data_IF_471827597446
#
_entry.id   IF_471827597446
#
_cell.length_a   1.000
_cell.length_b   1.000
_cell.length_c   1.000
_cell.angle_alpha   90.00
_cell.angle_beta   90.00
_cell.angle_gamma   90.00
#
_symmetry.space_group_name_H-M   'P 1'
#
loop_
_entity.id
_entity.type
_entity.pdbx_description
1 polymer ?
#
# COMPACT_ATOMS: atom_id res chain seq x y z
N UNK A 1 -17.32 15.33 -17.13
CA UNK A 1 -17.73 13.59 -17.36
C UNK A 1 -17.74 13.15 -18.32
N UNK A 2 -17.25 14.07 -19.74
CA UNK A 2 -17.54 13.62 -21.07
C UNK A 2 -16.23 12.53 -21.77
N UNK A 3 -15.05 13.13 -21.27
CA UNK A 3 -13.70 12.84 -21.85
C UNK A 3 -13.33 11.39 -21.13
N UNK A 4 -14.03 11.13 -19.68
CA UNK A 4 -13.92 9.98 -19.27
C UNK A 4 -14.47 9.20 -19.56
N UNK A 5 -15.93 9.20 -20.29
CA UNK A 5 -16.75 8.34 -21.00
C UNK A 5 -16.13 7.77 -22.04
N UNK A 6 -15.70 9.08 -22.98
CA UNK A 6 -14.96 8.56 -24.51
C UNK A 6 -13.78 7.68 -23.93
N UNK A 7 -13.31 7.72 -23.03
CA UNK A 7 -11.60 7.05 -22.90
C UNK A 7 -12.04 5.47 -22.09
N UNK A 8 -13.20 5.42 -21.53
CA UNK A 8 -13.64 4.32 -20.60
C UNK A 8 -14.63 3.43 -21.84
N UNK A 9 -14.92 4.39 -23.10
CA UNK A 9 -15.88 3.48 -24.26
C UNK A 9 -14.45 2.72 -24.79
N UNK A 10 -13.12 3.31 -25.22
CA UNK A 10 -12.32 2.90 -26.02
C UNK A 10 -11.64 1.39 -25.25
N UNK A 11 -11.58 1.52 -23.58
CA UNK A 11 -11.34 0.33 -23.01
C UNK A 11 -12.19 -0.69 -22.47
N UNK A 12 -13.42 -0.51 -22.58
CA UNK A 12 -14.58 -1.63 -22.04
C UNK A 12 -14.90 -2.65 -23.35
N UNK A 13 -13.84 -2.51 -24.67
CA UNK A 13 -14.05 -3.60 -25.96
C UNK A 13 -13.46 -4.89 -25.43
N UNK A 14 -12.72 -4.40 -24.48
CA UNK A 14 -12.06 -6.05 -24.21
C UNK A 14 -13.04 -7.02 -23.26
N UNK A 15 -13.76 -6.74 -22.66
CA UNK A 15 -14.54 -7.68 -21.16
C UNK A 15 -16.13 -7.33 -21.56
N UNK A 16 -16.76 -8.47 -22.32
CA UNK A 16 -18.11 -9.22 -22.95
C UNK A 16 -18.69 -7.79 -23.32
N UNK A 17 -19.51 -8.61 -24.65
CA UNK A 17 -20.79 -8.02 -25.24
C UNK A 17 -22.04 -7.66 -24.34
N UNK A 18 -21.93 -6.41 -23.77
CA UNK A 18 -23.48 -6.20 -22.96
C UNK A 18 -23.38 -5.20 -21.56
N UNK A 19 -21.96 -5.12 -21.68
CA UNK A 19 -21.52 -4.67 -20.57
C UNK A 19 -21.81 -2.69 -20.41
N UNK A 20 -21.41 -2.22 -21.63
CA UNK A 20 -21.78 -0.70 -21.88
C UNK A 20 -23.27 -0.74 -21.66
N UNK A 21 -24.27 -1.67 -21.97
CA UNK A 21 -25.52 -0.71 -21.87
C UNK A 21 -25.91 -0.92 -20.36
N UNK A 22 -25.10 -1.93 -19.67
CA UNK A 22 -26.16 -1.88 -18.12
C UNK A 22 -25.77 -0.84 -17.15
N UNK A 23 -24.06 -0.30 -17.51
CA UNK A 23 -23.47 0.59 -17.11
C UNK A 23 -24.32 2.00 -17.27
N UNK A 24 -24.74 2.20 -18.30
CA UNK A 24 -25.18 3.55 -18.98
C UNK A 24 -26.64 3.46 -18.51
N UNK A 25 -27.37 2.55 -18.26
CA UNK A 25 -28.95 2.10 -17.51
C UNK A 25 -28.67 2.53 -16.40
N UNK A 26 -28.16 1.76 -15.48
CA UNK A 26 -27.78 1.95 -14.14
C UNK A 26 -27.16 3.22 -13.63
N UNK A 27 -26.45 4.34 -14.47
CA UNK A 27 -25.89 5.61 -14.45
C UNK A 27 -27.41 6.42 -14.83
N UNK A 28 -28.27 5.89 -15.76
CA UNK A 28 -29.30 6.74 -15.86
C UNK A 28 -30.60 7.12 -14.53
N UNK A 29 -30.44 5.40 -14.11
CA UNK A 29 -31.43 5.39 -12.85
C UNK A 29 -31.18 6.00 -11.62
N UNK A 30 -29.99 6.23 -11.02
CA UNK A 30 -29.42 7.20 -10.37
C UNK A 30 -29.36 8.68 -10.59
N UNK A 31 -29.41 9.04 -11.74
CA UNK A 31 -29.50 10.27 -12.35
C UNK A 31 -30.87 10.83 -12.03
N UNK A 32 -31.64 10.04 -12.00
CA UNK A 32 -32.97 10.58 -12.08
C UNK A 32 -33.64 10.54 -10.56
N UNK A 33 -32.73 9.95 -9.72
CA UNK A 33 -32.94 10.42 -8.56
C UNK A 33 -32.49 11.89 -7.63
N UNK A 34 -31.50 12.02 -8.61
CA UNK A 34 -30.87 13.42 -8.79
C UNK A 34 -31.52 14.53 -8.88
N UNK A 35 -31.83 15.44 -7.83
CA UNK A 35 -32.38 17.02 -7.76
C UNK A 35 -32.40 17.59 -9.39
N UNK A 36 -32.68 18.31 -9.63
CA UNK A 36 -32.80 19.29 -11.12
C UNK A 36 -31.61 20.03 -11.45
N UNK A 37 -31.35 20.59 -10.04
CA UNK A 37 -30.01 21.87 -9.47
C UNK A 37 -28.65 20.61 -9.73
N UNK A 38 -28.90 19.24 -9.11
CA UNK A 38 -27.91 18.79 -9.33
C UNK A 38 -27.23 17.95 -10.26
N UNK A 39 -28.78 17.48 -11.02
CA UNK A 39 -28.40 17.46 -12.87
C UNK A 39 -28.19 18.73 -13.50
N UNK A 40 -28.77 19.37 -13.80
CA UNK A 40 -27.67 20.82 -14.30
C UNK A 40 -26.44 20.72 -13.83
N UNK A 41 -26.17 21.28 -12.26
CA UNK A 41 -24.80 21.32 -12.11
C UNK A 41 -24.18 19.54 -12.11
N UNK A 42 -23.77 18.89 -13.02
CA UNK A 42 -23.47 17.75 -12.99
C UNK A 42 -23.17 17.59 -14.99
N UNK A 43 -23.77 18.43 -15.56
CA UNK A 43 -24.29 18.26 -16.97
C UNK A 43 -24.73 16.73 -17.54
N UNK A 44 -25.38 16.21 -16.42
CA UNK A 44 -26.15 15.44 -16.86
C UNK A 44 -27.80 15.29 -17.38
N UNK A 45 -27.70 16.78 -16.93
CA UNK A 45 -28.87 17.02 -18.22
C UNK A 45 -28.97 16.75 -19.25
N UNK A 46 -30.09 16.69 -20.41
CA UNK A 46 -29.98 16.93 -21.77
C UNK A 46 -30.29 17.69 -21.79
N UNK A 47 -30.27 19.10 -21.27
CA UNK A 47 -31.28 20.26 -21.77
C UNK A 47 -30.10 20.80 -22.72
N UNK A 48 -30.82 21.48 -23.62
CA UNK A 48 -30.57 22.35 -24.86
C UNK A 48 -31.49 23.28 -25.33
N UNK A 49 -30.43 24.38 -25.54
CA UNK A 49 -31.04 25.99 -26.40
C UNK A 49 -31.59 25.49 -27.29
N UNK A 50 -32.59 25.18 -28.17
CA UNK A 50 -32.99 25.21 -29.78
C UNK A 50 -33.37 26.69 -29.78
N UNK A 51 -32.86 26.34 -31.03
CA UNK A 51 -32.96 28.19 -32.08
C UNK A 51 -33.54 27.39 -33.46
N UNK A 52 -34.64 27.95 -33.87
CA UNK A 52 -35.90 28.00 -34.98
C UNK A 52 -35.73 28.91 -35.50
N UNK A 53 -35.69 28.90 -37.13
CA UNK A 53 -36.16 30.17 -37.53
C UNK A 53 -37.20 29.82 -37.94
N UNK A 54 -38.63 30.59 -37.84
CA UNK A 54 -39.78 30.60 -38.68
C UNK A 54 -39.40 30.49 -40.12
N UNK A 55 -40.22 30.46 -40.94
CA UNK A 55 -41.06 30.21 -42.53
C UNK A 55 -40.63 32.54 -43.07
N UNK A 56 -39.93 32.75 -43.84
CA UNK A 56 -39.66 34.81 -43.52
C UNK A 56 -41.46 34.88 -44.35
N UNK A 57 -42.15 35.35 -42.98
CA UNK A 57 -43.00 36.20 -43.05
C UNK A 57 -43.17 37.30 -43.95
N UNK A 58 -44.43 37.95 -44.66
CA UNK A 58 -44.56 38.63 -45.38
C UNK A 58 -44.03 39.78 -45.15
N UNK A 59 -43.91 39.95 -43.58
CA UNK A 59 -43.31 41.34 -43.08
C UNK A 59 -42.06 41.62 -43.56
N UNK A 60 -40.78 40.52 -43.98
CA UNK A 60 -39.42 40.77 -43.68
C UNK A 60 -38.87 40.93 -42.54
N UNK A 61 -39.15 40.40 -41.60
CA UNK A 61 -38.37 40.15 -40.01
C UNK A 61 -38.35 38.91 -39.60
N UNK A 62 -37.59 38.05 -40.52
CA UNK A 62 -36.98 37.02 -39.56
C UNK A 62 -37.56 36.53 -38.39
N UNK A 63 -37.82 36.24 -37.73
CA UNK A 63 -38.11 36.06 -36.56
C UNK A 63 -36.81 34.74 -35.99
N UNK A 64 -35.89 34.90 -35.43
CA UNK A 64 -34.87 33.29 -34.32
C UNK A 64 -36.10 33.45 -32.58
N UNK A 65 -36.88 32.11 -32.38
CA UNK A 65 -37.10 31.44 -31.66
C UNK A 65 -36.39 31.09 -30.87
N UNK A 66 -36.47 31.11 -29.78
CA UNK A 66 -35.57 30.61 -28.55
C UNK A 66 -36.18 29.38 -27.94
N UNK A 67 -36.08 28.19 -27.85
CA UNK A 67 -36.80 27.09 -27.48
C UNK A 67 -35.88 26.02 -26.08
N UNK A 68 -36.13 25.79 -24.78
CA UNK A 68 -35.80 25.48 -24.42
C UNK A 68 -36.28 23.57 -24.09
N UNK A 69 -35.50 22.79 -24.71
CA UNK A 69 -35.73 21.28 -24.47
C UNK A 69 -35.27 20.79 -23.46
N UNK A 70 -35.52 20.15 -22.35
CA UNK A 70 -35.59 19.70 -20.61
C UNK A 70 -36.14 18.05 -20.99
N UNK A 71 -35.13 17.48 -20.96
CA UNK A 71 -34.92 15.94 -20.72
C UNK A 71 -34.39 15.47 -19.35
N UNK A 72 -35.92 14.92 -18.88
CA UNK A 72 -35.67 14.13 -17.08
C UNK A 72 -35.20 12.69 -17.60
N UNK A 73 -35.18 12.59 -18.86
CA UNK A 73 -35.00 10.63 -19.15
C UNK A 73 -35.77 9.99 -18.82
N UNK A 74 -36.82 10.00 -18.68
CA UNK A 74 -37.94 9.03 -17.79
C UNK A 74 -39.72 9.60 -18.56
N UNK A 75 -39.41 11.12 -18.77
CA UNK A 75 -40.91 11.53 -19.38
C UNK A 75 -40.08 12.13 -20.58
N UNK A 76 -40.84 11.89 -21.49
CA UNK A 76 -40.18 12.68 -23.06
C UNK A 76 -40.48 14.03 -23.11
N UNK A 77 -39.28 14.44 -24.00
CA UNK A 77 -38.72 15.88 -24.27
C UNK A 77 -39.42 16.92 -23.67
N UNK A 78 -39.78 17.64 -23.02
CA UNK A 78 -40.92 18.47 -23.10
C UNK A 78 -39.57 19.80 -23.77
N UNK A 79 -40.78 20.47 -24.55
CA UNK A 79 -39.74 21.92 -25.17
C UNK A 79 -40.88 22.95 -25.19
N UNK A 80 -39.87 23.55 -24.77
CA UNK A 80 -40.83 24.89 -23.71
C UNK A 80 -40.36 26.62 -25.01
N UNK A 81 -41.28 27.09 -25.20
CA UNK A 81 -40.69 28.49 -25.89
C UNK A 81 -40.44 29.46 -24.52
N UNK A 82 -39.24 29.83 -24.71
CA UNK A 82 -38.54 30.84 -23.92
C UNK A 82 -38.74 32.76 -24.48
N UNK A 83 -38.87 32.63 -25.86
CA UNK A 83 -39.28 33.91 -26.65
C UNK A 83 -38.86 33.51 -28.01
N UNK A 84 -39.22 35.00 -28.85
CA UNK A 84 -38.61 35.28 -30.27
C UNK A 84 -37.86 36.82 -30.23
N UNK A 85 -36.46 36.77 -30.57
CA UNK A 85 -35.98 37.68 -31.05
C UNK A 85 -35.84 38.20 -32.46
N UNK A 86 -36.20 39.53 -32.79
CA UNK A 86 -35.77 39.65 -34.23
C UNK A 86 -34.48 39.50 -35.09
N UNK A 87 -34.58 39.03 -35.89
CA UNK A 87 -33.03 38.73 -36.54
C UNK A 87 -33.00 39.82 -37.38
N UNK A 88 -32.10 41.11 -36.83
CA UNK A 88 -31.20 42.39 -37.14
C UNK A 88 -30.01 42.17 -37.23
N UNK A 89 -29.36 43.61 -37.77
CA UNK A 89 -28.35 43.42 -37.37
C UNK A 89 -27.53 43.06 -35.98
N UNK A 90 -28.45 43.18 -34.38
CA UNK A 90 -27.83 42.39 -33.34
C UNK A 90 -27.83 41.08 -33.60
N UNK A 91 -27.68 40.57 -34.44
CA UNK A 91 -27.25 38.92 -34.51
C UNK A 91 -25.51 38.80 -35.46
N UNK A 92 -25.30 40.52 -35.94
CA UNK A 92 -24.09 40.43 -37.13
C UNK A 92 -22.71 40.90 -36.26
N UNK A 93 -22.84 41.56 -35.24
CA UNK A 93 -21.90 42.50 -34.96
C UNK A 93 -20.94 42.11 -33.77
N UNK A 94 -21.71 41.10 -32.89
CA UNK A 94 -21.07 40.28 -31.78
C UNK A 94 -20.73 38.97 -32.16
N UNK A 95 -19.49 38.33 -31.18
CA UNK A 95 -19.20 36.92 -31.66
C UNK A 95 -20.34 36.01 -30.58
N UNK A 96 -20.68 36.74 -29.63
CA UNK A 96 -22.01 35.25 -28.97
C UNK A 96 -23.48 36.71 -28.42
N UNK A 97 -24.18 37.52 -29.43
CA UNK A 97 -25.24 38.11 -28.85
C UNK A 97 -26.22 37.48 -28.07
N UNK A 98 -26.64 36.54 -28.12
CA UNK A 98 -27.26 35.56 -27.07
C UNK A 98 -26.22 35.79 -25.89
N UNK A 99 -25.47 35.74 -25.19
CA UNK A 99 -24.67 35.61 -23.98
C UNK A 99 -25.06 37.07 -23.12
N UNK A 100 -25.43 38.51 -23.84
CA UNK A 100 -26.10 39.56 -23.06
C UNK A 100 -27.20 39.37 -22.64
N UNK A 101 -28.33 38.28 -23.89
CA UNK A 101 -29.78 38.50 -23.40
C UNK A 101 -30.23 37.55 -22.50
N UNK A 102 -29.29 36.19 -22.57
CA UNK A 102 -29.57 34.78 -21.72
C UNK A 102 -29.39 34.54 -20.63
N UNK A 103 -30.55 34.18 -19.58
CA UNK A 103 -30.18 34.12 -18.33
C UNK A 103 -28.03 33.07 -18.03
N UNK A 104 -27.71 33.18 -17.19
CA UNK A 104 -26.28 32.51 -16.62
C UNK A 104 -26.53 30.75 -16.91
N UNK A 105 -27.91 29.92 -16.34
CA UNK A 105 -28.24 29.16 -16.11
C UNK A 105 -28.56 28.24 -17.90
N UNK A 106 -28.74 28.78 -18.74
CA UNK A 106 -29.49 28.72 -19.76
C UNK A 106 -28.06 29.21 -21.09
N UNK A 107 -27.48 30.32 -20.81
CA UNK A 107 -26.71 30.65 -21.78
C UNK A 107 -25.39 29.27 -22.12
N UNK A 108 -25.22 28.97 -21.08
CA UNK A 108 -24.41 27.72 -21.02
C UNK A 108 -24.78 26.71 -21.44
N UNK A 109 -26.11 26.21 -21.38
CA UNK A 109 -26.39 25.27 -22.39
C UNK A 109 -25.72 25.04 -23.71
N UNK A 110 -25.89 23.93 -24.29
CA UNK A 110 -25.14 23.21 -26.12
C UNK A 110 -26.47 23.63 -26.52
N UNK A 111 -26.11 24.97 -27.60
CA UNK A 111 -26.70 25.41 -28.86
C UNK A 111 -27.00 24.99 -29.88
N UNK A 112 -28.56 24.34 -30.12
CA UNK A 112 -28.39 23.89 -31.52
C UNK A 112 -29.47 24.60 -32.52
N UNK A 113 -29.41 24.42 -33.77
CA UNK A 113 -30.21 24.83 -34.70
C UNK A 113 -31.32 23.79 -35.33
N UNK A 114 -32.27 23.83 -35.07
CA UNK A 114 -33.63 23.05 -35.20
C UNK A 114 -34.14 23.33 -36.86
N UNK A 115 -34.06 22.67 -37.52
CA UNK A 115 -34.44 22.86 -38.90
C UNK A 115 -35.86 22.28 -39.15
N UNK A 116 -37.04 22.77 -39.91
CA UNK A 116 -38.39 22.48 -40.16
C UNK A 116 -38.01 20.90 -40.57
N UNK A 117 -38.79 20.41 -40.33
CA UNK A 117 -39.12 18.77 -41.38
C UNK A 117 -39.34 19.03 -42.57
N UNK A 118 -39.76 20.24 -42.97
CA UNK A 118 -39.74 20.15 -44.57
C UNK A 118 -37.64 20.34 -45.26
N UNK A 119 -37.60 20.95 -43.95
CA UNK A 119 -36.18 21.36 -45.09
C UNK A 119 -35.09 19.51 -45.11
N UNK A 120 -35.51 18.23 -44.90
CA UNK A 120 -34.89 17.72 -45.13
C UNK A 120 -35.37 16.12 -45.30
N UNK A 121 -34.74 15.23 -45.48
CA UNK A 121 -35.45 13.59 -45.94
C UNK A 121 -35.16 13.26 -44.64
N UNK A 122 -36.16 11.68 -44.81
CA UNK A 122 -36.15 10.48 -43.60
C UNK A 122 -36.64 9.74 -44.84
N UNK A 123 -35.51 8.69 -44.22
CA UNK A 123 -35.59 7.08 -44.69
C UNK A 123 -35.25 6.12 -44.17
N UNK A 124 -36.31 5.68 -43.75
CA UNK A 124 -36.13 4.50 -42.66
C UNK A 124 -35.15 3.07 -43.58
N UNK A 125 -34.19 2.34 -42.76
CA UNK A 125 -33.51 1.23 -43.50
C UNK A 125 -33.17 0.33 -42.07
N UNK A 126 -32.34 -0.71 -43.07
CA UNK A 126 -32.33 -2.13 -42.00
C UNK A 126 -30.67 -1.72 -41.99
N UNK A 127 -30.01 -2.23 -40.96
CA UNK A 127 -28.61 -2.16 -41.10
C UNK A 127 -27.96 -3.32 -40.12
N UNK A 128 -26.52 -4.04 -39.94
CA UNK A 128 -26.16 -4.78 -39.46
C UNK A 128 -25.83 -4.55 -38.03
N UNK A 129 -26.35 -5.42 -36.64
CA UNK A 129 -26.29 -4.73 -35.12
C UNK A 129 -24.64 -4.13 -35.26
N UNK A 130 -23.40 -5.05 -36.31
CA UNK A 130 -22.10 -4.26 -35.80
C UNK A 130 -21.90 -2.91 -36.40
N UNK A 131 -22.93 -2.49 -37.31
CA UNK A 131 -22.85 -0.78 -38.01
C UNK A 131 -23.30 0.19 -36.37
N UNK A 132 -23.73 -0.18 -35.04
CA UNK A 132 -24.30 0.51 -34.18
C UNK A 132 -23.16 1.75 -33.89
N UNK A 133 -21.40 1.34 -33.83
CA UNK A 133 -20.67 2.05 -33.38
C UNK A 133 -20.31 2.89 -34.52
N UNK A 134 -20.23 2.76 -35.58
CA UNK A 134 -19.88 3.59 -36.52
C UNK A 134 -20.94 3.57 -37.71
N UNK A 135 -21.85 3.89 -37.01
CA UNK A 135 -23.56 4.51 -37.87
C UNK A 135 -23.48 5.45 -38.93
N UNK A 136 -23.19 6.75 -38.57
CA UNK A 136 -22.81 7.60 -39.53
C UNK A 136 -21.81 7.42 -40.87
N UNK A 137 -20.53 6.65 -40.53
CA UNK A 137 -19.66 6.08 -41.90
C UNK A 137 -20.05 4.91 -42.28
N UNK A 138 -20.68 4.57 -41.98
CA UNK A 138 -21.95 3.08 -42.76
C UNK A 138 -23.58 4.02 -43.87
N UNK A 139 -23.77 4.88 -43.11
CA UNK A 139 -24.95 5.80 -43.66
C UNK A 139 -24.44 6.58 -45.13
N UNK A 140 -22.93 6.78 -44.91
CA UNK A 140 -22.25 7.85 -45.41
C UNK A 140 -22.03 7.29 -47.09
N UNK A 141 -21.75 6.02 -46.91
CA UNK A 141 -21.70 4.71 -48.22
C UNK A 141 -22.73 4.51 -49.10
N UNK A 142 -24.33 4.94 -47.75
CA UNK A 142 -25.54 4.86 -48.31
C UNK A 142 -26.35 5.83 -48.69
N UNK A 143 -26.15 6.87 -48.31
CA UNK A 143 -26.60 7.95 -48.62
C UNK A 143 -27.21 8.33 -50.45
N UNK A 144 -26.30 8.20 -51.09
CA UNK A 144 -26.53 7.90 -52.55
C UNK A 144 -27.26 7.06 -52.97
N UNK A 145 -27.43 5.60 -52.36
CA UNK A 145 -28.32 4.82 -52.21
C UNK A 145 -29.82 5.45 -51.84
N UNK A 146 -29.91 5.47 -51.19
CA UNK A 146 -31.13 6.09 -50.13
C UNK A 146 -31.61 7.00 -50.22
N UNK A 147 -31.38 8.14 -50.65
CA UNK A 147 -31.53 9.76 -50.97
C UNK A 147 -31.36 10.36 -52.35
N UNK A 148 -31.61 10.99 -53.02
CA UNK A 148 -31.41 12.09 -54.02
C UNK A 148 -30.09 12.85 -54.20
N UNK A 149 -29.31 12.45 -52.77
CA UNK A 149 -28.37 13.22 -52.34
C UNK A 149 -26.82 12.88 -52.38
N UNK A 150 -25.83 13.36 -52.76
CA UNK A 150 -24.37 12.52 -52.52
C UNK A 150 -24.26 12.91 -51.05
N UNK A 151 -23.29 12.20 -50.41
CA UNK A 151 -22.58 12.94 -49.12
C UNK A 151 -21.90 13.96 -49.13
N UNK A 152 -21.58 14.77 -50.18
CA UNK A 152 -20.82 16.01 -50.75
C UNK A 152 -21.80 17.45 -50.40
N UNK A 153 -23.53 16.66 -50.96
CA UNK A 153 -24.15 17.85 -51.19
C UNK A 153 -25.35 17.61 -50.11
N UNK A 154 -25.30 17.20 -48.96
CA UNK A 154 -26.28 17.19 -47.61
C UNK A 154 -25.39 16.98 -47.02
N UNK A 155 -25.83 17.67 -45.41
CA UNK A 155 -25.87 17.25 -44.27
C UNK A 155 -26.47 16.56 -43.97
N UNK A 156 -25.89 15.21 -43.19
CA UNK A 156 -26.34 13.58 -43.06
C UNK A 156 -26.08 13.02 -41.31
N UNK A 157 -27.03 12.66 -41.16
CA UNK A 157 -26.95 11.71 -39.48
C UNK A 157 -27.76 10.94 -39.43
N UNK A 158 -27.60 9.48 -38.81
CA UNK A 158 -28.53 8.61 -38.35
C UNK A 158 -28.64 8.44 -37.00
N UNK A 159 -30.33 7.66 -37.08
CA UNK A 159 -30.67 7.78 -35.23
C UNK A 159 -30.98 5.88 -35.91
N UNK A 160 -31.04 5.30 -34.39
CA UNK A 160 -31.76 3.93 -34.29
C UNK A 160 -32.62 4.23 -33.85
N UNK A 161 -33.75 3.46 -34.36
CA UNK A 161 -34.93 3.67 -33.93
C UNK A 161 -35.75 2.22 -33.07
N UNK A 162 -34.70 1.61 -33.43
CA UNK A 162 -34.74 -0.07 -32.54
C UNK A 162 -33.93 -1.32 -33.11
N UNK A 163 -33.89 -1.86 -32.29
CA UNK A 163 -32.59 -3.19 -32.21
C UNK A 163 -33.26 -4.54 -32.12
N UNK A 164 -33.09 -5.22 -33.31
CA UNK A 164 -34.23 -6.46 -33.70
C UNK A 164 -33.47 -7.85 -32.99
N UNK A 165 -33.25 -8.02 -31.97
CA UNK A 165 -32.31 -8.99 -31.47
C UNK A 165 -32.60 -10.56 -32.33
N UNK A 166 -33.80 -10.54 -32.56
CA UNK A 166 -33.91 -12.46 -33.64
C UNK A 166 -33.19 -12.05 -34.93
N UNK A 167 -33.04 -11.34 -35.64
CA UNK A 167 -32.56 -11.56 -36.72
C UNK A 167 -30.92 -10.90 -36.78
N UNK A 168 -30.51 -9.99 -35.89
CA UNK A 168 -29.51 -9.45 -35.38
C UNK A 168 -29.43 -8.13 -36.71
N UNK A 169 -30.27 -7.33 -36.61
CA UNK A 169 -30.63 -5.94 -37.54
C UNK A 169 -30.91 -5.31 -36.69
N UNK A 170 -30.53 -3.73 -37.31
CA UNK A 170 -31.28 -2.69 -36.30
C UNK A 170 -32.03 -1.77 -37.44
N UNK A 171 -33.14 -1.27 -36.86
CA UNK A 171 -33.89 -0.24 -37.73
C UNK A 171 -33.34 1.13 -37.43
N UNK A 172 -33.14 1.82 -38.56
CA UNK A 172 -32.38 2.94 -38.67
C UNK A 172 -32.94 3.94 -39.04
N UNK A 173 -32.79 4.95 -38.85
CA UNK A 173 -33.65 6.42 -39.62
C UNK A 173 -32.44 7.25 -40.23
N UNK A 174 -32.31 7.30 -41.41
CA UNK A 174 -31.42 7.78 -42.11
C UNK A 174 -32.10 9.69 -42.20
N UNK A 175 -31.22 10.47 -41.71
CA UNK A 175 -31.78 11.88 -41.86
C UNK A 175 -30.65 12.66 -43.18
N UNK A 176 -31.32 13.22 -44.14
CA UNK A 176 -30.78 13.77 -44.93
C UNK A 176 -31.02 15.23 -45.28
N UNK A 177 -30.27 16.28 -45.00
CA UNK A 177 -30.73 17.93 -45.49
C UNK A 177 -29.50 18.37 -46.59
N UNK A 178 -30.09 18.91 -47.71
CA UNK A 178 -29.51 19.77 -48.78
C UNK A 178 -28.90 20.53 -48.17
N UNK A 179 -27.36 20.88 -48.39
CA UNK A 179 -26.41 21.91 -47.55
C UNK A 179 -27.13 23.19 -48.67
N UNK A 180 -27.55 23.51 -49.61
CA UNK A 180 -28.62 24.39 -49.81
C UNK A 180 -28.95 25.15 -49.05
N UNK A 181 -29.94 23.93 -48.16
CA UNK A 181 -30.99 24.47 -47.79
C UNK A 181 -30.61 24.68 -46.32
N UNK A 182 -29.58 24.42 -45.80
CA UNK A 182 -29.11 24.44 -44.48
C UNK A 182 -28.65 25.74 -44.56
N UNK A 183 -27.14 25.88 -45.19
CA UNK A 183 -26.11 26.74 -45.60
C UNK A 183 -26.35 28.06 -45.15
N UNK A 184 -27.58 28.43 -46.03
CA UNK A 184 -28.18 30.41 -46.06
C UNK A 184 -28.72 30.42 -44.71
N UNK A 185 -29.50 29.31 -43.43
CA UNK A 185 -30.25 29.20 -42.35
C UNK A 185 -28.96 30.01 -41.41
N UNK A 186 -27.57 28.80 -41.68
CA UNK A 186 -26.48 29.00 -40.82
C UNK A 186 -26.15 30.77 -40.62
N UNK A 187 -25.89 31.49 -42.36
CA UNK A 187 -25.15 32.68 -42.65
C UNK A 187 -26.41 33.24 -41.70
N UNK A 188 -27.50 32.97 -41.85
CA UNK A 188 -28.71 33.83 -41.02
C UNK A 188 -28.16 34.08 -39.66
N UNK A 189 -27.59 33.38 -38.87
CA UNK A 189 -27.53 33.46 -37.71
C UNK A 189 -26.26 34.11 -37.24
N UNK A 190 -25.60 34.52 -38.21
CA UNK A 190 -24.19 35.33 -37.81
C UNK A 190 -23.39 34.64 -36.89
N UNK A 191 -22.78 35.63 -36.34
CA UNK A 191 -21.67 35.30 -34.95
C UNK A 191 -22.04 33.75 -34.23
N UNK A 192 -24.02 33.59 -34.05
CA UNK A 192 -24.25 33.10 -33.07
C UNK A 192 -23.65 31.28 -34.11
N UNK A 193 -23.96 31.15 -35.37
CA UNK A 193 -23.42 30.17 -36.23
C UNK A 193 -22.51 29.32 -35.18
N UNK A 194 -21.36 29.93 -35.48
CA UNK A 194 -20.14 29.59 -34.19
C UNK A 194 -19.77 28.76 -32.57
N UNK A 195 -21.25 29.81 -32.25
CA UNK A 195 -21.60 28.96 -30.86
C UNK A 195 -22.35 27.60 -31.00
N UNK A 196 -23.03 27.13 -32.00
CA UNK A 196 -23.52 26.32 -32.12
C UNK A 196 -22.79 24.80 -31.96
N UNK A 197 -23.83 23.87 -30.89
CA UNK A 197 -23.05 22.46 -30.60
C UNK A 197 -23.36 21.36 -31.78
N UNK A 198 -24.78 21.81 -32.36
CA UNK A 198 -25.06 20.94 -33.73
C UNK A 198 -26.07 21.70 -34.24
N UNK A 199 -26.61 20.47 -35.58
CA UNK A 199 -27.87 21.43 -36.34
C UNK A 199 -28.74 19.81 -36.02
N UNK A 200 -30.28 19.86 -35.80
CA UNK A 200 -31.04 18.98 -36.14
C UNK A 200 -31.99 19.34 -36.99
N UNK A 201 -33.03 18.28 -37.12
CA UNK A 201 -33.87 18.65 -37.53
C UNK A 201 -35.11 18.34 -36.93
N UNK A 202 -36.53 19.28 -36.96
CA UNK A 202 -37.84 18.92 -36.63
C UNK A 202 -38.73 17.85 -37.51
N UNK A 203 -39.37 17.12 -36.31
CA UNK A 203 -40.36 15.96 -36.83
C UNK A 203 -42.16 16.95 -37.15
N UNK A 204 -42.77 16.78 -37.52
CA UNK A 204 -44.11 17.13 -37.89
C UNK A 204 -44.41 18.30 -36.89
N UNK A 205 -44.41 17.81 -35.64
CA UNK A 205 -44.71 18.10 -34.31
C UNK A 205 -43.66 19.57 -33.77
N UNK A 206 -42.97 19.42 -34.70
CA UNK A 206 -41.49 21.01 -34.28
C UNK A 206 -40.88 20.47 -33.50
N UNK A 207 -40.90 19.17 -32.71
CA UNK A 207 -39.89 18.63 -32.12
C UNK A 207 -38.60 17.66 -32.28
N UNK A 208 -37.20 18.00 -31.86
CA UNK A 208 -36.03 17.70 -32.42
C UNK A 208 -36.49 16.10 -32.79
N UNK A 209 -35.25 15.71 -33.81
CA UNK A 209 -35.58 14.32 -33.65
C UNK A 209 -34.14 13.86 -32.92
N UNK A 210 -33.30 14.65 -32.45
CA UNK A 210 -31.84 13.54 -31.99
C UNK A 210 -30.78 13.51 -33.09
N UNK A 211 -31.19 13.73 -33.78
CA UNK A 211 -29.83 13.97 -34.96
C UNK A 211 -28.86 15.21 -35.08
N UNK A 212 -27.44 14.46 -34.99
CA UNK A 212 -26.52 15.65 -35.37
C UNK A 212 -26.18 16.10 -36.68
N UNK A 213 -26.57 16.83 -37.87
CA UNK A 213 -26.05 17.20 -39.26
C UNK A 213 -24.62 17.95 -39.04
N UNK A 214 -24.24 18.57 -38.31
CA UNK A 214 -23.38 19.47 -38.30
C UNK A 214 -22.14 18.76 -38.67
N UNK A 215 -21.23 18.63 -39.34
CA UNK A 215 -19.79 17.24 -39.32
C UNK A 215 -19.35 17.87 -37.99
N UNK A 216 -18.14 16.53 -37.56
CA UNK A 216 -17.92 16.57 -36.43
C UNK A 216 -16.89 17.38 -35.96
N UNK A 217 -15.69 18.04 -37.35
CA UNK A 217 -15.17 18.99 -37.32
C UNK A 217 -15.69 20.52 -36.82
N UNK A 218 -16.92 20.98 -37.12
CA UNK A 218 -17.57 22.00 -36.99
C UNK A 218 -18.39 21.78 -35.59
N UNK A 219 -18.08 21.19 -34.66
CA UNK A 219 -19.04 20.61 -33.90
C UNK A 219 -17.95 21.74 -32.63
N UNK A 220 -18.50 22.82 -32.11
CA UNK A 220 -18.04 23.53 -31.05
C UNK A 220 -18.50 22.47 -29.68
N UNK A 221 -17.38 21.89 -29.10
CA UNK A 221 -17.28 21.12 -28.03
C UNK A 221 -16.93 22.56 -26.47
N UNK A 222 -18.41 22.99 -26.58
CA UNK A 222 -18.22 23.89 -25.23
C UNK A 222 -18.02 23.54 -24.12
N UNK A 223 -16.26 23.34 -23.59
CA UNK A 223 -15.57 22.16 -22.64
C UNK A 223 -16.40 22.50 -20.94
N UNK A 224 -16.83 20.92 -20.65
CA UNK A 224 -17.89 20.92 -19.84
C UNK A 224 -17.01 21.09 -18.97
N UNK A 225 -17.49 22.42 -17.76
CA UNK A 225 -17.03 22.89 -16.58
C UNK A 225 -16.92 22.01 -15.71
N UNK A 226 -17.17 20.54 -15.71
CA UNK A 226 -16.59 19.93 -14.51
C UNK A 226 -15.45 19.26 -14.91
N UNK A 227 -14.98 18.82 -16.23
CA UNK A 227 -14.13 18.39 -16.82
C UNK A 227 -12.37 18.65 -15.88
N UNK A 228 -12.68 19.87 -15.43
CA UNK A 228 -11.61 20.89 -14.62
C UNK A 228 -11.32 19.65 -12.94
N UNK A 229 -12.62 19.66 -12.61
CA UNK A 229 -13.43 19.52 -11.42
C UNK A 229 -13.08 17.58 -11.02
N UNK A 230 -13.08 17.15 -12.47
CA UNK A 230 -12.75 15.38 -12.54
C UNK A 230 -11.59 15.49 -12.12
N UNK A 231 -10.45 15.97 -12.49
CA UNK A 231 -9.06 16.50 -12.71
C UNK A 231 -8.59 16.80 -11.13
N UNK A 232 -9.09 17.66 -10.39
CA UNK A 232 -8.80 17.77 -8.94
C UNK A 232 -9.59 16.82 -7.63
N UNK A 233 -10.94 15.79 -8.48
CA UNK A 233 -10.96 14.82 -7.78
C UNK A 233 -10.14 13.69 -8.20
N UNK A 234 -10.06 13.42 -9.36
CA UNK A 234 -8.68 12.56 -9.61
C UNK A 234 -7.50 12.60 -8.69
N UNK A 235 -6.97 14.02 -8.48
CA UNK A 235 -5.98 14.15 -7.81
C UNK A 235 -6.06 14.24 -6.40
N UNK A 236 -7.31 14.31 -5.80
CA UNK A 236 -7.43 13.93 -4.39
C UNK A 236 -7.52 13.07 -3.85
N UNK A 237 -8.32 11.75 -4.89
CA UNK A 237 -7.80 10.15 -4.66
C UNK A 237 -6.99 9.85 -4.84
N UNK A 238 -5.77 10.16 -5.65
CA UNK A 238 -4.49 9.79 -5.83
C UNK A 238 -3.83 10.03 -4.18
N UNK A 239 -4.36 11.04 -3.89
CA UNK A 239 -3.16 12.16 -2.61
C UNK A 239 -4.01 11.04 -1.57
N UNK A 240 -5.38 10.61 -1.42
CA UNK A 240 -6.11 9.96 -0.64
C UNK A 240 -5.42 8.19 -0.81
N UNK A 241 -5.30 7.74 -2.12
CA UNK A 241 -4.48 6.71 -1.45
C UNK A 241 -3.08 6.48 -1.10
N UNK A 242 -2.19 7.44 -1.86
CA UNK A 242 -1.17 7.38 -0.81
C UNK A 242 -0.91 7.85 0.45
N UNK A 243 -1.85 8.98 0.67
CA UNK A 243 -2.33 8.51 2.83
C UNK A 243 -1.95 7.03 3.26
N UNK A 244 -3.18 6.45 2.36
CA UNK A 244 -3.52 5.31 3.01
C UNK A 244 -2.46 4.18 2.84
N UNK A 245 -1.89 4.21 1.72
CA UNK A 245 -0.36 3.34 1.68
C UNK A 245 0.46 3.82 2.04
N UNK A 246 0.79 5.12 2.76
CA UNK A 246 1.78 5.73 3.95
C UNK A 246 1.30 4.57 5.06
N UNK A 247 0.00 5.19 5.78
CA UNK A 247 -0.16 4.83 6.89
C UNK A 247 -0.21 3.10 6.88
N UNK A 248 -0.68 2.31 6.23
CA UNK A 248 -0.24 0.73 5.91
C UNK A 248 0.90 0.50 6.18
N UNK A 249 2.10 1.33 5.51
CA UNK A 249 3.44 0.95 6.06
C UNK A 249 4.10 1.46 7.23
N UNK A 250 3.51 2.28 7.99
CA UNK A 250 4.11 3.29 8.99
C UNK A 250 2.85 1.98 10.35
N UNK A 251 1.98 1.42 10.21
CA UNK A 251 1.37 0.21 10.82
C UNK A 251 2.25 -0.68 11.00
N UNK A 252 2.92 -1.08 9.59
CA UNK A 252 3.87 -2.11 9.50
C UNK A 252 4.79 -2.12 10.34
N UNK A 253 5.65 -0.87 10.04
CA UNK A 253 6.53 -0.87 10.56
C UNK A 253 6.77 -0.38 12.32
N UNK A 254 6.05 0.31 12.89
CA UNK A 254 5.30 -0.05 14.45
C UNK A 254 5.02 -1.46 14.76
N UNK A 255 4.03 -2.28 13.95
CA UNK A 255 4.51 -3.54 14.32
C UNK A 255 5.54 -3.93 14.94
N UNK A 256 6.52 -3.79 13.95
CA UNK A 256 7.97 -4.93 13.55
C UNK A 256 8.63 -4.02 14.52
N UNK A 257 8.33 -2.88 15.10
CA UNK A 257 9.31 -2.50 16.48
C UNK A 257 8.80 -2.73 17.98
N UNK A 258 7.27 -2.99 17.30
CA UNK A 258 7.46 -3.41 19.13
C UNK A 258 7.37 -5.23 18.96
N UNK A 259 7.78 -6.24 17.92
CA UNK A 259 7.96 -7.23 17.92
C UNK A 259 9.65 -7.30 18.53
N UNK A 260 10.11 -6.70 17.67
CA UNK A 260 11.96 -6.33 18.55
C UNK A 260 11.81 -5.78 19.36
N UNK A 261 10.99 -5.02 20.31
CA UNK A 261 11.24 -4.63 21.77
C UNK A 261 10.43 -5.87 22.61
N UNK A 262 9.64 -6.31 22.32
CA UNK A 262 9.51 -8.00 23.29
C UNK A 262 10.26 -9.04 22.53
N UNK A 263 10.98 -9.41 21.83
CA UNK A 263 12.21 -9.97 21.74
C UNK A 263 12.97 -9.71 22.73
N UNK A 264 13.64 -8.49 22.45
CA UNK A 264 15.03 -8.00 23.19
C UNK A 264 13.93 -7.76 24.64
N UNK A 265 12.84 -7.95 25.13
CA UNK A 265 12.76 -8.01 27.06
C UNK A 265 12.84 -9.58 27.18
N UNK A 266 12.33 -10.57 26.02
CA UNK A 266 12.64 -11.54 26.59
C UNK A 266 13.81 -12.07 26.61
N UNK A 267 14.77 -11.71 25.93
CA UNK A 267 16.36 -12.25 25.52
C UNK A 267 16.87 -11.80 26.66
N UNK A 268 16.72 -10.49 27.22
CA UNK A 268 17.09 -9.56 28.28
C UNK A 268 17.18 -11.01 30.16
N UNK A 269 15.46 -10.81 29.68
CA UNK A 269 14.99 -12.30 31.13
C UNK A 269 15.73 -13.39 30.95
N UNK A 270 15.93 -14.09 29.52
CA UNK A 270 16.98 -15.10 29.01
C UNK A 270 17.92 -15.16 29.91
N UNK A 271 18.90 -13.81 29.64
CA UNK A 271 20.32 -13.89 29.75
C UNK A 271 20.10 -13.18 31.33
N UNK A 272 19.38 -12.75 31.96
CA UNK A 272 19.80 -12.77 33.31
C UNK A 272 19.53 -14.00 34.10
N UNK A 273 18.52 -15.29 33.59
CA UNK A 273 18.12 -16.11 33.82
C UNK A 273 19.91 -17.17 33.80
N UNK A 274 20.40 -17.22 32.65
CA UNK A 274 21.64 -17.81 32.65
C UNK A 274 22.81 -17.40 32.85
N UNK A 275 22.75 -16.38 33.82
CA UNK A 275 23.96 -15.80 34.76
C UNK A 275 23.36 -16.36 36.51
N UNK A 276 22.28 -16.37 36.25
CA UNK A 276 22.20 -16.85 37.59
C UNK A 276 22.09 -18.37 38.21
N UNK A 277 22.09 -18.66 36.53
CA UNK A 277 22.38 -20.44 36.83
C UNK A 277 23.75 -20.17 36.52
N UNK A 278 24.42 -19.82 35.95
CA UNK A 278 26.27 -19.86 35.50
C UNK A 278 26.82 -18.98 37.61
N UNK A 279 26.29 -18.32 38.45
CA UNK A 279 26.59 -18.17 39.68
C UNK A 279 26.33 -19.21 40.72
N UNK A 280 25.06 -20.02 40.15
CA UNK A 280 25.32 -21.31 41.28
C UNK A 280 25.97 -21.94 40.83
N UNK A 281 26.05 -22.64 39.49
CA UNK A 281 27.28 -23.27 38.86
C UNK A 281 28.79 -23.21 39.40
N UNK A 282 29.29 -21.67 39.06
CA UNK A 282 30.34 -21.25 39.87
C UNK A 282 30.52 -21.60 41.38
N UNK A 283 29.55 -21.33 42.09
CA UNK A 283 29.29 -21.30 43.64
C UNK A 283 29.13 -23.23 43.77
N UNK A 284 28.22 -23.80 43.45
CA UNK A 284 28.94 -25.21 43.54
C UNK A 284 30.29 -25.56 43.18
N UNK A 285 30.75 -25.39 42.27
CA UNK A 285 32.33 -26.02 41.58
C UNK A 285 33.18 -25.07 42.59
N UNK A 286 32.68 -24.35 43.20
CA UNK A 286 34.02 -23.52 44.25
C UNK A 286 34.04 -24.18 45.91
N UNK A 287 32.59 -24.73 45.94
CA UNK A 287 32.36 -25.59 46.78
C UNK A 287 33.09 -27.19 46.68
N UNK A 288 32.82 -28.01 45.64
CA UNK A 288 33.86 -28.99 45.33
C UNK A 288 35.12 -28.90 45.15
N UNK A 289 36.09 -27.76 44.43
CA UNK A 289 37.52 -27.70 44.80
C UNK A 289 37.71 -27.50 45.94
N UNK A 290 37.11 -26.55 47.06
CA UNK A 290 37.51 -26.47 48.23
C UNK A 290 37.41 -27.47 49.46
N UNK A 291 36.70 -28.59 49.37
CA UNK A 291 36.54 -29.55 49.77
C UNK A 291 37.57 -30.99 49.19
N UNK A 292 37.94 -30.86 47.86
CA UNK A 292 39.32 -31.28 47.28
C UNK A 292 40.30 -30.87 47.86
N UNK A 293 40.68 -30.05 47.94
CA UNK A 293 41.78 -29.05 48.94
C UNK A 293 41.86 -30.07 50.04
N UNK A 294 40.65 -30.13 50.75
CA UNK A 294 40.82 -30.43 52.57
C UNK A 294 40.98 -31.64 52.13
N UNK A 295 40.49 -32.71 51.46
CA UNK A 295 40.37 -34.00 51.59
C UNK A 295 42.20 -34.25 51.07
N UNK A 296 42.98 -33.26 50.63
CA UNK A 296 44.29 -33.73 50.17
C UNK A 296 45.22 -33.86 50.87
N UNK A 297 45.27 -33.21 52.32
CA UNK A 297 45.78 -33.05 53.02
C UNK A 297 45.72 -34.45 54.25
N UNK A 298 46.80 -34.75 54.76
CA UNK A 298 46.83 -35.71 56.08
C UNK A 298 46.53 -34.92 56.91
N UNK A 299 45.55 -35.45 57.97
CA UNK A 299 45.04 -35.36 59.29
C UNK A 299 46.25 -34.95 60.04
N UNK A 300 46.04 -33.76 61.00
CA UNK A 300 47.05 -33.47 62.20
C UNK A 300 46.62 -35.12 63.24
N UNK A 301 45.88 -35.83 62.90
CA UNK A 301 45.94 -36.92 63.65
C UNK A 301 46.43 -37.94 63.31
N UNK A 302 46.70 -38.25 62.27
CA UNK A 302 47.25 -38.94 61.37
C UNK A 302 48.77 -39.04 61.16
N UNK A 303 49.05 -37.40 60.99
CA UNK A 303 50.56 -37.20 61.59
C UNK A 303 50.69 -37.20 62.95
N UNK A 304 50.58 -36.93 63.72
CA UNK A 304 50.83 -37.02 65.23
C UNK A 304 50.69 -38.85 65.60
N UNK A 305 49.89 -39.65 65.45
CA UNK A 305 50.01 -41.33 65.11
C UNK A 305 51.16 -42.05 65.39
N UNK A 306 51.46 -41.24 63.80
CA UNK A 306 52.78 -41.97 62.70
C UNK A 306 54.53 -41.32 63.45
N UNK A 307 53.99 -40.11 63.90
CA UNK A 307 55.25 -39.26 65.02
C UNK A 307 55.27 -40.41 66.37
N UNK A 308 54.23 -40.58 66.95
CA UNK A 308 54.25 -41.50 68.25
C UNK A 308 55.03 -42.44 68.56
N UNK A 309 54.69 -43.48 67.40
CA UNK A 309 54.81 -44.83 66.51
C UNK A 309 56.22 -45.34 66.03
N UNK A 310 56.91 -43.84 65.54
CA UNK A 310 58.10 -43.70 65.15
C UNK A 310 59.16 -43.19 66.26
N UNK A 311 58.97 -42.36 67.08
CA UNK A 311 59.66 -41.70 68.43
C UNK A 311 59.92 -42.74 69.27
N UNK A 312 61.21 -42.93 70.13
CA UNK A 312 61.42 -44.14 70.91
C UNK A 312 61.04 -43.56 72.12
N UNK A 313 60.89 -44.24 73.63
CA UNK A 313 60.53 -43.87 74.57
C UNK A 313 61.05 -43.05 75.40
N UNK A 314 62.36 -42.62 74.51
CA UNK A 314 63.37 -41.77 75.22
C UNK A 314 63.41 -40.26 74.79
N UNK A 315 62.00 -40.22 73.98
CA UNK A 315 62.14 -38.32 73.44
C UNK A 315 60.97 -38.14 73.92
N UNK A 316 61.42 -36.96 74.34
CA UNK A 316 60.30 -35.80 74.80
C UNK A 316 60.22 -34.63 73.60
N UNK A 317 58.67 -34.93 73.38
CA UNK A 317 58.47 -33.74 72.04
C UNK A 317 57.95 -32.07 73.04
N UNK A 318 58.46 -30.90 72.87
CA UNK A 318 58.19 -30.13 73.81
C UNK A 318 57.17 -29.39 72.91
N UNK A 319 57.09 -29.14 71.45
CA UNK A 319 56.93 -28.44 70.31
C UNK A 319 56.35 -29.28 69.00
N UNK A 320 55.37 -29.39 69.18
CA UNK A 320 54.80 -29.96 67.69
C UNK A 320 53.78 -28.76 67.01
N UNK A 321 54.55 -27.99 65.46
CA UNK A 321 53.66 -27.61 64.98
C UNK A 321 53.59 -27.81 63.44
N UNK A 322 52.27 -28.24 62.48
CA UNK A 322 51.86 -28.15 61.63
C UNK A 322 51.63 -26.85 60.96
N UNK A 323 52.88 -26.21 60.07
CA UNK A 323 52.42 -24.80 59.03
C UNK A 323 52.01 -25.45 57.47
N UNK A 324 51.42 -25.51 56.79
CA UNK A 324 50.96 -25.87 55.68
C UNK A 324 51.37 -26.67 55.23
N UNK A 325 52.76 -27.20 54.74
CA UNK A 325 53.03 -28.24 54.32
C UNK A 325 54.21 -28.59 55.19
N UNK A 326 54.77 -27.95 55.95
CA UNK A 326 55.58 -28.59 57.02
C UNK A 326 56.01 -28.96 58.02
N UNK A 327 55.88 -29.46 58.67
CA UNK A 327 56.35 -30.60 60.05
C UNK A 327 57.12 -29.92 60.94
N UNK A 328 57.29 -29.43 61.91
CA UNK A 328 58.23 -28.91 62.46
C UNK A 328 58.28 -29.60 64.34
N UNK A 329 59.38 -30.63 64.62
CA UNK A 329 59.02 -30.97 65.71
C UNK A 329 60.07 -31.05 66.47
N UNK A 330 60.36 -30.25 68.05
CA UNK A 330 61.20 -29.54 69.05
C UNK A 330 61.06 -30.18 69.78
N UNK A 331 62.25 -31.00 70.76
CA UNK A 331 62.10 -31.81 71.85
C UNK A 331 63.23 -32.17 72.32
N UNK A 332 63.24 -33.14 73.19
CA UNK A 332 64.70 -33.46 74.04
C UNK A 332 64.53 -34.94 74.02
N UNK A 333 66.11 -35.38 73.61
CA UNK A 333 65.89 -36.47 73.03
C UNK A 333 67.65 -37.48 73.18
N UNK A 334 67.84 -38.22 74.22
CA UNK A 334 68.80 -39.00 74.15
C UNK A 334 69.95 -39.81 72.68
N UNK A 335 68.81 -39.96 71.60
CA UNK A 335 69.09 -40.51 70.76
C UNK A 335 68.75 -39.80 69.14
N UNK A 336 69.17 -38.47 69.43
CA UNK A 336 68.88 -36.94 68.92
C UNK A 336 69.47 -37.19 67.25
N UNK A 337 70.86 -37.90 67.17
CA UNK A 337 71.08 -37.88 65.89
C UNK A 337 70.95 -38.97 64.98
N UNK A 338 69.94 -39.96 65.81
CA UNK A 338 69.38 -41.29 65.10
C UNK A 338 67.63 -40.80 64.42
N UNK A 339 66.98 -40.09 65.27
CA UNK A 339 65.76 -39.34 65.25
C UNK A 339 65.34 -39.25 63.14
N UNK A 340 66.46 -39.16 62.93
CA UNK A 340 66.51 -38.63 61.12
C UNK A 340 66.19 -40.03 60.04
N UNK A 341 67.21 -41.03 60.93
CA UNK A 341 66.89 -42.19 59.98
C UNK A 341 65.61 -43.32 60.09
N UNK A 342 65.34 -42.49 62.03
CA UNK A 342 63.95 -43.29 62.16
C UNK A 342 62.64 -42.74 61.33
N UNK A 343 62.50 -41.73 61.19
CA UNK A 343 61.61 -40.80 60.58
C UNK A 343 61.37 -40.80 59.17
N UNK A 344 62.48 -41.29 58.79
CA UNK A 344 62.58 -42.07 56.98
C UNK A 344 61.77 -43.41 56.65
N UNK A 345 61.02 -42.82 55.86
CA UNK A 345 60.42 -43.88 55.06
C UNK A 345 58.58 -44.08 55.49
N UNK A 346 58.17 -42.66 56.22
CA UNK A 346 57.21 -42.71 56.45
C UNK A 346 56.10 -42.24 55.31
N UNK A 347 54.95 -42.73 54.74
CA UNK A 347 54.23 -42.12 53.69
C UNK A 347 53.22 -40.94 54.18
N UNK A 348 53.43 -40.28 54.88
CA UNK A 348 52.79 -38.72 55.62
C UNK A 348 53.91 -37.77 55.33
N UNK A 349 54.86 -37.63 55.33
CA UNK A 349 56.21 -36.90 54.91
C UNK A 349 57.10 -37.32 54.43
N UNK A 350 57.90 -36.29 53.87
CA UNK A 350 59.38 -36.71 53.04
C UNK A 350 60.88 -35.57 53.72
N UNK A 351 61.55 -36.31 53.35
CA UNK A 351 63.13 -35.14 53.94
C UNK A 351 63.04 -35.05 54.82
N UNK A 352 62.74 -35.71 55.93
CA UNK A 352 62.97 -35.75 58.13
C UNK A 352 64.83 -34.69 57.32
N UNK A 353 64.63 -33.70 58.06
CA UNK A 353 65.93 -33.30 58.61
C UNK A 353 66.36 -32.65 59.63
N UNK A 354 67.34 -32.27 60.78
CA UNK A 354 67.47 -31.66 61.92
C UNK A 354 67.77 -30.24 61.41
N UNK A 355 67.08 -29.55 61.52
CA UNK A 355 67.11 -27.89 61.38
C UNK A 355 67.56 -26.98 62.45
N UNK A 356 69.04 -27.29 62.60
CA UNK A 356 69.69 -26.70 63.35
C UNK A 356 71.04 -27.67 63.99
N UNK A 357 71.97 -26.88 64.99
CA UNK A 357 72.97 -28.00 65.34
C UNK A 357 72.03 -28.50 67.14
N UNK A 358 72.48 -30.00 67.38
CA UNK A 358 72.07 -30.52 68.41
C UNK A 358 72.57 -29.79 69.81
N UNK A 359 72.02 -29.34 70.59
CA UNK A 359 72.64 -28.23 72.02
C UNK A 359 72.27 -29.09 73.42
N UNK A 360 73.23 -29.53 73.76
CA UNK A 360 72.99 -30.80 74.87
C UNK A 360 72.37 -29.85 75.85
N UNK A 361 71.63 -30.65 76.51
CA UNK A 361 71.02 -29.80 78.23
C UNK A 361 71.49 -30.30 79.44
N UNK A 362 71.99 -29.88 79.94
CA UNK A 362 73.26 -29.99 81.22
C UNK A 362 71.84 -30.30 82.48
N UNK A 363 70.69 -29.77 82.14
CA UNK A 363 69.70 -30.15 82.88
C UNK A 363 69.06 -31.82 83.38
N UNK A 364 68.95 -32.05 82.11
CA UNK A 364 68.00 -33.39 81.21
C UNK A 364 69.02 -34.84 81.14
N UNK A 365 70.62 -34.13 80.73
CA UNK A 365 71.81 -35.25 80.29
C UNK A 365 70.84 -35.34 78.81
N UNK A 366 70.04 -35.21 78.20
CA UNK A 366 69.78 -35.35 76.42
C UNK A 366 69.87 -33.83 75.76
N UNK A 367 69.92 -34.33 74.51
CA UNK A 367 69.99 -33.47 73.32
C UNK A 367 68.49 -32.94 73.08
N UNK A 368 69.04 -31.48 72.52
CA UNK A 368 67.86 -30.49 72.54
C UNK A 368 67.80 -30.77 71.02
N UNK A 369 66.89 -30.99 70.07
CA UNK A 369 66.79 -31.17 68.36
C UNK A 369 65.29 -30.21 68.20
N UNK A 370 65.40 -29.69 66.82
CA UNK A 370 64.77 -29.62 65.93
C UNK A 370 64.81 -30.20 64.87
N UNK A 371 63.67 -30.38 64.17
CA UNK A 371 63.42 -31.40 63.05
C UNK A 371 62.40 -30.84 62.32
N UNK A 372 62.63 -30.91 60.81
CA UNK A 372 61.36 -30.36 59.93
C UNK A 372 61.18 -31.54 58.89
N UNK A 373 60.50 -31.55 58.72
CA UNK A 373 60.14 -32.61 57.17
C UNK A 373 58.85 -32.52 56.73
N UNK A 374 58.50 -32.16 55.23
CA UNK A 374 57.32 -31.69 54.52
C UNK A 374 56.27 -32.72 53.95
N UNK A 375 54.93 -32.77 54.65
CA UNK A 375 54.20 -33.05 54.48
C UNK A 375 53.92 -33.88 53.23
N UNK A 376 53.63 -35.08 52.68
CA UNK A 376 52.92 -35.92 51.55
C UNK A 376 51.74 -35.17 51.56
N UNK A 377 51.95 -34.32 50.11
CA UNK A 377 50.25 -33.62 49.81
C UNK A 377 49.95 -34.41 48.44
N UNK A 378 48.64 -35.04 48.01
CA UNK A 378 47.94 -34.83 47.46
C UNK A 378 47.51 -33.99 46.59
N UNK A 379 48.12 -33.63 45.32
CA UNK A 379 47.28 -32.26 44.53
C UNK A 379 46.24 -32.58 44.04
N UNK A 380 45.08 -31.84 44.24
CA UNK A 380 43.50 -32.09 43.40
C UNK A 380 43.81 -32.22 42.20
N UNK A 381 43.21 -33.44 40.98
CA UNK A 381 43.22 -34.16 40.03
C UNK A 381 42.22 -32.43 39.61
N UNK A 382 42.61 -31.45 38.83
CA UNK A 382 41.72 -30.56 38.20
C UNK A 382 41.39 -31.48 36.16
N UNK A 383 40.24 -32.19 36.99
CA UNK A 383 40.07 -32.34 34.86
C UNK A 383 39.17 -31.25 34.56
N UNK A 384 40.08 -30.72 33.73
CA UNK A 384 39.29 -29.37 33.29
C UNK A 384 38.56 -29.56 31.80
N UNK A 385 37.36 -29.92 32.14
CA UNK A 385 36.09 -30.45 31.10
C UNK A 385 36.28 -29.41 29.54
N UNK A 386 37.10 -28.54 29.64
CA UNK A 386 37.11 -27.77 28.77
C UNK A 386 37.25 -27.93 27.08
N UNK A 387 37.63 -29.92 27.08
CA UNK A 387 37.76 -30.33 25.38
C UNK A 387 35.98 -30.47 24.81
N UNK A 388 34.80 -30.60 25.94
CA UNK A 388 33.33 -31.12 25.28
C UNK A 388 32.91 -29.96 24.27
N UNK A 389 33.16 -29.18 23.79
CA UNK A 389 32.37 -27.89 23.36
C UNK A 389 32.72 -27.10 21.78
N UNK A 390 34.12 -27.52 21.90
CA UNK A 390 35.32 -27.47 20.12
C UNK A 390 34.85 -28.26 19.07
N UNK A 391 34.08 -29.41 19.69
CA UNK A 391 33.59 -30.78 18.34
C UNK A 391 32.56 -30.85 17.98
N UNK A 392 31.47 -29.79 18.61
CA UNK A 392 30.02 -29.64 18.10
C UNK A 392 29.76 -28.50 16.86
N UNK A 393 30.91 -27.97 16.25
CA UNK A 393 30.72 -26.77 15.82
C UNK A 393 31.01 -27.05 14.18
N UNK A 394 31.75 -28.38 13.95
CA UNK A 394 32.50 -28.94 12.46
C UNK A 394 31.64 -30.02 11.93
N UNK A 395 30.19 -29.73 12.52
CA UNK A 395 29.23 -30.62 11.48
C UNK A 395 28.01 -30.25 11.79
N UNK A 396 27.49 -29.33 10.63
CA UNK A 396 26.42 -29.06 10.05
C UNK A 396 27.04 -28.29 8.91
#
# INVERSE_FOLDING_TARGET
MSALRDRIGRIQTRVLPGAGGWLSWWSRGLAAWLPVRWRAALGLGRDRLLLSQDAPSADGLDALQLRLQAGDGMQGDTVRDIGRLPAGETLGIDTDPLASVLAPSIVDLPRWLVLPASAGLRRRMTLPAGAADRLRDVVSFEIDRQTPFTAESAAFDARILGRRASDGQLDVELVAVPLSAMQPRLEALGGVASTLSGVDLADAGGTPLGVNLLPPAMRRHRADPWATWNWVFGLVALLALGFALWQVLDNRRSAADRLEADVNAQTAKARTAAQRRQLLVDAVDGQTYLDQLRRGRPSAIEVLDELTRRLPDTTYLEKVAIENDKLTVIGLSSEASGLVARLEGSKLWRAPALAGALQSDPRSGKDRFTLTADLAIVAPTVQNRQEGTQRGAANN
#
